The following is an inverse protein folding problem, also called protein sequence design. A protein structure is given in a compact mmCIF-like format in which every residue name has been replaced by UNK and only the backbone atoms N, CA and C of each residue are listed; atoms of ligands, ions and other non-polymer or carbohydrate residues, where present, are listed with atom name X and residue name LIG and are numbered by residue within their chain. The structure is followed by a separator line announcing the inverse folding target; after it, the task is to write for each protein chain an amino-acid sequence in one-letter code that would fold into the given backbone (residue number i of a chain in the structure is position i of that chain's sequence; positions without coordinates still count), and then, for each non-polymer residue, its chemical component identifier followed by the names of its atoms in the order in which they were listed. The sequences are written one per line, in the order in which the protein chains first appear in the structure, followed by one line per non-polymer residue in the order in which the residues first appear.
data_IF_692707459344
#
_entry.id   IF_692707459344
#
_cell.length_a   1.000
_cell.length_b   1.000
_cell.length_c   1.000
_cell.angle_alpha   90.00
_cell.angle_beta   90.00
_cell.angle_gamma   90.00
#
_symmetry.space_group_name_H-M   'P 1'
#
loop_
_entity.id
_entity.type
_entity.pdbx_description
1 polymer ?
#
# COMPACT_ATOMS: atom_id res chain seq x y z
N UNK A 1 -11.99 1.68 9.06
CA UNK A 1 -12.64 0.77 9.14
C UNK A 1 -11.78 -0.22 8.05
N UNK A 2 -11.48 -1.48 9.00
CA UNK A 2 -10.45 -2.47 8.31
C UNK A 2 -11.05 -2.97 6.63
N UNK A 3 -10.14 -3.41 5.90
CA UNK A 3 -10.47 -4.58 4.82
C UNK A 3 -9.11 -4.99 4.54
N UNK A 4 -9.44 -5.74 3.17
CA UNK A 4 -8.31 -6.91 2.98
C UNK A 4 -8.84 -6.88 1.69
N UNK A 5 -7.30 -6.54 0.72
CA UNK A 5 -6.88 -7.15 -0.46
C UNK A 5 -6.36 -8.71 -0.89
N UNK A 6 -6.84 -9.38 -1.46
CA UNK A 6 -6.28 -10.61 -2.19
C UNK A 6 -6.20 -10.55 -3.19
N UNK A 7 -4.38 -10.48 -3.55
CA UNK A 7 -3.74 -10.64 -4.82
C UNK A 7 -3.83 -12.20 -5.03
N UNK A 8 -4.74 -12.32 -6.22
CA UNK A 8 -4.62 -13.41 -6.88
C UNK A 8 -3.98 -13.20 -7.66
N UNK A 9 -3.84 -15.17 -8.56
CA UNK A 9 -2.42 -15.65 -9.52
C UNK A 9 -1.17 -14.45 -9.74
N UNK A 10 -0.56 -14.13 -8.28
CA UNK A 10 0.51 -13.76 -7.95
C UNK A 10 1.40 -14.60 -7.30
N UNK A 11 2.54 -14.98 -7.94
CA UNK A 11 3.82 -15.64 -6.94
C UNK A 11 4.55 -14.68 -6.41
N UNK A 12 4.99 -15.13 -5.13
CA UNK A 12 6.02 -14.60 -4.24
C UNK A 12 7.36 -15.16 -4.63
N UNK A 13 8.26 -14.50 -5.42
CA UNK A 13 9.62 -15.24 -5.68
C UNK A 13 9.91 -16.10 -4.75
N UNK A 14 10.44 -17.43 -4.60
CA UNK A 14 11.00 -18.28 -3.84
C UNK A 14 12.66 -17.72 -3.11
N UNK A 15 12.39 -17.60 -2.06
CA UNK A 15 13.88 -17.25 -1.31
C UNK A 15 15.26 -18.65 -2.07
N UNK A 16 15.99 -18.03 -2.87
CA UNK A 16 17.04 -18.64 -2.96
C UNK A 16 18.48 -19.11 -1.99
N UNK A 17 18.30 -20.14 -1.24
CA UNK A 17 19.74 -19.80 -0.32
C UNK A 17 20.98 -19.47 -0.58
N UNK A 18 21.00 -20.06 -1.60
CA UNK A 18 22.40 -19.66 -2.89
C UNK A 18 22.87 -18.60 -2.88
N UNK A 19 21.99 -17.59 -3.06
CA UNK A 19 22.17 -16.11 -3.63
C UNK A 19 22.16 -15.01 -2.24
N UNK A 20 22.89 -14.15 -1.86
CA UNK A 20 23.13 -13.58 -0.97
C UNK A 20 22.29 -12.06 -1.65
N UNK A 21 21.27 -11.93 -0.51
CA UNK A 21 20.31 -10.91 -0.68
C UNK A 21 18.94 -11.47 -1.29
N UNK A 22 19.08 -12.47 -1.83
CA UNK A 22 17.36 -13.49 -2.01
C UNK A 22 16.48 -13.28 -0.63
N UNK A 23 16.81 -13.54 0.33
CA UNK A 23 16.20 -13.44 1.77
C UNK A 23 15.84 -11.86 1.74
N UNK A 24 14.05 -11.88 1.46
CA UNK A 24 13.44 -10.85 1.51
C UNK A 24 12.73 -9.92 0.05
N UNK A 25 13.67 -10.44 -1.24
CA UNK A 25 12.45 -10.28 -2.19
C UNK A 25 11.41 -10.61 -2.31
N UNK A 26 10.28 -10.43 -1.16
CA UNK A 26 9.02 -11.30 -1.27
C UNK A 26 7.91 -10.54 -1.88
N UNK A 27 8.23 -9.80 -3.07
CA UNK A 27 7.18 -9.22 -3.56
C UNK A 27 7.91 -8.44 -5.18
N UNK A 28 7.85 -8.96 -6.12
CA UNK A 28 7.77 -8.10 -7.58
C UNK A 28 6.37 -7.26 -8.05
N UNK A 29 5.63 -7.25 -6.64
CA UNK A 29 4.62 -6.34 -6.69
C UNK A 29 4.74 -4.96 -6.03
N UNK A 30 4.72 -3.96 -6.27
CA UNK A 30 4.73 -2.87 -5.58
C UNK A 30 3.25 -2.10 -5.72
N UNK A 31 2.68 -2.41 -4.35
CA UNK A 31 1.09 -1.95 -4.56
C UNK A 31 1.14 -0.33 -4.45
N UNK A 32 0.24 0.46 -5.33
CA UNK A 32 0.17 2.14 -4.66
C UNK A 32 -1.29 2.25 -4.82
N UNK A 33 -2.11 3.26 -3.67
CA UNK A 33 -3.57 3.91 -4.11
C UNK A 33 -3.50 4.97 -4.93
N UNK A 34 -4.07 5.11 -6.04
CA UNK A 34 -4.12 5.92 -7.02
C UNK A 34 -5.74 6.78 -6.68
N UNK A 35 -5.52 8.22 -6.43
CA UNK A 35 -7.00 9.30 -6.29
C UNK A 35 -6.57 10.31 -6.64
N UNK A 36 -7.46 11.22 -6.61
CA UNK A 36 -7.21 12.85 -6.10
C UNK A 36 -6.87 12.85 -4.89
N UNK A 37 -5.79 13.55 -4.76
CA UNK A 37 -5.39 13.74 -2.81
C UNK A 37 -5.82 15.50 -2.47
N UNK A 38 -6.12 15.36 -1.43
CA UNK A 38 -5.98 16.68 -0.52
C UNK A 38 -3.87 17.34 -0.75
N UNK A 39 -4.09 18.58 -1.01
CA UNK A 39 -2.97 19.20 -0.87
C UNK A 39 -2.03 19.02 -0.12
N UNK A 40 -2.22 18.54 1.70
CA UNK A 40 -1.04 17.63 2.05
C UNK A 40 -0.64 16.39 1.86
N UNK A 41 -1.44 15.60 0.78
CA UNK A 41 -1.12 14.30 0.85
C UNK A 41 -1.36 13.41 1.99
N UNK A 42 -2.37 13.72 2.77
CA UNK A 42 -2.96 13.15 3.73
C UNK A 42 -3.97 12.42 3.92
N UNK A 43 -5.01 12.36 2.68
CA UNK A 43 -6.18 12.12 2.53
C UNK A 43 -6.31 12.36 1.19
N UNK A 44 -7.26 11.12 0.53
CA UNK A 44 -8.20 11.44 -0.71
C UNK A 44 -9.15 12.09 -0.60
N UNK A 45 -9.54 12.79 -1.77
CA UNK A 45 -10.54 13.70 -1.90
C UNK A 45 -11.99 13.18 -1.84
N UNK A 46 -12.57 13.31 -1.48
CA UNK A 46 -14.65 12.69 -1.95
C UNK A 46 -15.14 13.40 -2.84
N UNK A 47 -15.94 12.67 -3.79
CA UNK A 47 -16.84 13.30 -4.76
C UNK A 47 -18.26 13.43 -3.80
N UNK A 48 -18.79 14.19 -4.29
CA UNK A 48 -20.42 13.99 -3.73
C UNK A 48 -20.57 16.39 -3.37
N UNK A 49 -21.60 15.50 -2.23
CA UNK A 49 -21.91 17.08 -1.21
C UNK A 49 -21.72 16.81 0.36
N UNK A 50 -20.62 15.85 0.32
CA UNK A 50 -19.70 16.15 1.16
C UNK A 50 -18.88 16.84 1.59
N UNK A 51 -18.56 18.06 2.16
CA UNK A 51 -17.34 19.19 1.88
C UNK A 51 -16.51 18.92 2.96
N UNK A 52 -15.70 18.92 3.08
CA UNK A 52 -14.40 19.19 4.36
C UNK A 52 -14.21 17.84 4.93
N UNK A 53 -14.41 16.88 3.98
CA UNK A 53 -14.48 15.30 4.24
C UNK A 53 -13.51 14.68 3.52
N UNK A 54 -12.60 14.10 4.10
CA UNK A 54 -11.30 12.93 2.81
C UNK A 54 -11.50 11.52 3.45
N UNK A 55 -11.27 10.81 2.76
CA UNK A 55 -10.31 9.16 2.85
C UNK A 55 -8.79 8.97 3.11
N UNK A 56 -8.78 8.60 4.64
CA UNK A 56 -7.43 8.49 4.80
C UNK A 56 -6.96 7.07 5.00
N UNK A 57 -6.21 6.12 4.21
CA UNK A 57 -5.10 5.09 4.26
C UNK A 57 -4.64 4.98 5.49
N UNK A 58 -4.58 3.89 5.98
CA UNK A 58 -3.52 3.44 6.95
C UNK A 58 -3.08 1.86 6.59
N UNK A 59 -1.82 1.85 6.86
CA UNK A 59 -1.22 0.12 7.08
C UNK A 59 -1.67 -0.78 7.96
N UNK A 60 -1.24 -2.20 7.97
CA UNK A 60 -2.06 -2.87 8.51
C UNK A 60 -1.90 -2.76 10.36
N UNK A 61 -0.79 -1.37 10.51
CA UNK A 61 -0.21 -1.57 11.76
C UNK A 61 -1.64 -0.49 12.58
N UNK A 62 -2.57 0.17 11.37
CA UNK A 62 -3.70 1.31 11.66
C UNK A 62 -2.93 2.53 12.61
N UNK A 63 -1.98 2.74 11.67
CA UNK A 63 -1.44 4.46 12.86
C UNK A 63 -1.00 4.49 11.56
N UNK A 64 0.15 3.54 11.01
CA UNK A 64 1.02 4.64 9.54
C UNK A 64 0.22 4.73 8.56
N UNK A 65 0.17 5.91 8.07
CA UNK A 65 -0.72 6.64 7.07
C UNK A 65 0.09 6.10 5.56
N UNK A 66 -0.86 5.67 4.78
CA UNK A 66 -0.60 5.44 3.31
C UNK A 66 -0.81 6.66 2.39
N UNK A 67 0.51 7.50 1.83
CA UNK A 67 0.27 8.35 1.31
C UNK A 67 -0.52 8.36 0.00
N UNK A 68 -1.48 9.35 -0.43
CA UNK A 68 -1.84 9.03 -1.89
C UNK A 68 -0.66 9.35 -3.17
N UNK A 69 -0.92 8.32 -3.90
CA UNK A 69 -0.46 8.13 -5.28
C UNK A 69 1.55 7.74 -4.61
N UNK A 70 1.75 7.01 -3.57
CA UNK A 70 3.43 7.39 -3.71
C UNK A 70 2.87 5.35 -3.65
N UNK A 71 3.91 4.90 -4.18
CA UNK A 71 4.15 3.30 -3.63
C UNK A 71 4.49 2.81 -2.52
N UNK A 72 4.37 2.11 -2.22
CA UNK A 72 4.69 1.28 -0.79
C UNK A 72 6.56 0.61 -0.85
N UNK A 73 7.03 0.86 0.23
CA UNK A 73 8.11 0.57 -0.13
C UNK A 73 8.14 -1.12 -0.08
N UNK A 74 9.24 -1.62 -0.40
CA UNK A 74 9.52 -2.80 -0.65
C UNK A 74 9.29 -3.81 1.32
N UNK A 75 9.72 -3.07 2.13
CA UNK A 75 9.84 -3.77 3.39
C UNK A 75 8.29 -3.50 3.89
N UNK A 76 7.21 -2.84 3.17
CA UNK A 76 5.89 -2.90 3.96
C UNK A 76 4.82 -4.45 2.99
N UNK A 77 5.63 -4.61 2.10
CA UNK A 77 4.87 -6.12 1.33
C UNK A 77 5.08 -7.20 2.44
N UNK A 78 4.02 -7.81 2.97
CA UNK A 78 3.94 -8.47 4.10
C UNK A 78 2.97 -10.17 2.96
N UNK A 79 3.84 -11.10 3.96
CA UNK A 79 2.59 -12.98 2.94
C UNK A 79 1.28 -12.70 3.83
#
# INVERSE_FOLDING_TARGET
KPFTIHLQNCAFDPNTPDTAGSAGTMSKVTVSFSGAANTSKKAYTTSGIAQHVGVQLLKSDNATIIDPNTPMPDGDAQQ
#
